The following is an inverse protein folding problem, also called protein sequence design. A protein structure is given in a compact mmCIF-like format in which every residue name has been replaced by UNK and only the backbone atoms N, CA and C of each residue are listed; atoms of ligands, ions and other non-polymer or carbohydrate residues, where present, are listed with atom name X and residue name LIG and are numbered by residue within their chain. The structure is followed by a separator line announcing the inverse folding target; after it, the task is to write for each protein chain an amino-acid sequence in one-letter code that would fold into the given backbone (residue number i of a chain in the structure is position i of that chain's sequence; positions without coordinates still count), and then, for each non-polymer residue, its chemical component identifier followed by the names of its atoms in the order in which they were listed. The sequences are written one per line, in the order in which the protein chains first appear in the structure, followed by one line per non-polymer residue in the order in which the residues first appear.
data_IF_177801734388
#
_entry.id   IF_177801734388
#
_cell.length_a   1.000
_cell.length_b   1.000
_cell.length_c   1.000
_cell.angle_alpha   90.00
_cell.angle_beta   90.00
_cell.angle_gamma   90.00
#
_symmetry.space_group_name_H-M   'P 1'
#
loop_
_entity.id
_entity.type
_entity.pdbx_description
1 polymer ?
#
# COMPACT_ATOMS: atom_id res chain seq x y z
N UNK A 1 7.42 -7.14 -19.12
CA UNK A 1 7.71 -5.96 -18.20
C UNK A 1 6.60 -4.62 -18.68
N UNK A 2 6.46 -3.79 -19.91
CA UNK A 2 5.62 -2.85 -20.14
C UNK A 2 4.44 -3.09 -19.75
N UNK A 3 3.84 -4.45 -20.05
CA UNK A 3 2.25 -4.56 -19.54
C UNK A 3 2.31 -4.23 -17.82
N UNK A 4 2.91 -4.75 -17.19
CA UNK A 4 3.39 -4.40 -16.04
C UNK A 4 3.34 -3.35 -15.42
N UNK A 5 3.90 -2.58 -16.00
CA UNK A 5 4.30 -1.09 -15.55
C UNK A 5 2.89 -0.33 -16.19
N UNK A 6 2.19 -0.39 -17.19
CA UNK A 6 0.65 -0.38 -17.73
C UNK A 6 -0.29 -0.32 -16.89
N UNK A 7 -0.24 -1.85 -15.95
CA UNK A 7 -0.90 -1.96 -15.02
C UNK A 7 -0.74 -1.79 -13.73
N UNK A 8 -0.17 -1.19 -13.03
CA UNK A 8 0.73 -0.80 -12.08
C UNK A 8 0.52 1.03 -12.68
N UNK A 9 0.45 1.73 -13.24
CA UNK A 9 -0.03 2.68 -13.53
C UNK A 9 -1.47 3.13 -13.70
N UNK A 10 -2.16 2.29 -14.52
CA UNK A 10 -3.54 2.38 -14.22
C UNK A 10 -4.38 2.35 -12.80
N UNK A 11 -4.06 1.07 -11.98
CA UNK A 11 -4.42 0.96 -10.84
C UNK A 11 -4.18 2.29 -9.74
N UNK A 12 -2.92 2.73 -9.67
CA UNK A 12 -2.65 3.87 -9.14
C UNK A 12 -3.30 4.91 -9.56
N UNK A 13 -3.87 5.14 -11.10
CA UNK A 13 -4.48 5.94 -11.73
C UNK A 13 -6.05 5.83 -10.63
N UNK A 14 -6.89 4.73 -11.09
CA UNK A 14 -7.81 4.68 -10.26
C UNK A 14 -8.17 4.60 -9.15
N UNK A 15 -6.82 4.28 -8.28
CA UNK A 15 -6.82 4.34 -6.56
C UNK A 15 -7.40 5.82 -6.36
N UNK A 16 -6.33 6.69 -6.40
CA UNK A 16 -6.34 8.26 -6.77
C UNK A 16 -7.48 8.93 -7.18
N UNK A 17 -7.81 8.53 -7.95
CA UNK A 17 -9.32 9.06 -8.21
C UNK A 17 -10.27 8.58 -7.61
N UNK A 18 -10.42 7.52 -7.29
CA UNK A 18 -11.52 6.86 -5.95
C UNK A 18 -11.31 7.69 -4.65
N UNK A 19 -9.97 7.90 -4.33
CA UNK A 19 -9.74 8.37 -3.33
C UNK A 19 -9.96 10.01 -3.56
N UNK A 20 -9.76 10.63 -4.45
CA UNK A 20 -10.53 12.34 -4.36
C UNK A 20 -11.66 12.12 -4.14
N UNK A 21 -12.18 11.10 -4.92
CA UNK A 21 -13.82 11.00 -4.71
C UNK A 21 -14.34 10.80 -3.22
N UNK A 22 -13.81 10.16 -2.73
CA UNK A 22 -14.16 9.87 -1.51
C UNK A 22 -14.63 8.47 -1.23
N UNK A 23 -14.64 7.45 -2.07
CA UNK A 23 -14.73 6.24 -2.45
C UNK A 23 -13.79 5.50 -2.28
N UNK A 24 -13.78 5.34 -0.70
CA UNK A 24 -12.89 4.49 -0.14
C UNK A 24 -12.65 3.04 -0.15
N UNK A 25 -13.80 2.45 -0.66
CA UNK A 25 -14.14 0.95 -0.55
C UNK A 25 -13.62 0.53 -1.73
N UNK A 26 -14.00 1.85 -3.42
CA UNK A 26 -13.21 1.61 -4.65
C UNK A 26 -11.74 1.70 -4.65
N UNK A 27 -11.42 2.91 -3.56
CA UNK A 27 -9.62 2.94 -3.36
C UNK A 27 -9.32 2.01 -2.94
N UNK A 28 -9.44 1.08 -1.63
CA UNK A 28 -8.71 -0.01 -1.38
C UNK A 28 -9.09 -1.45 -2.92
N UNK A 29 -9.92 -1.47 -3.55
CA UNK A 29 -10.29 -2.09 -4.07
C UNK A 29 -9.04 -2.40 -5.37
N UNK A 30 -9.11 -1.29 -5.82
CA UNK A 30 -7.91 -0.65 -7.00
C UNK A 30 -6.21 -0.37 -6.36
N UNK A 31 -6.17 0.06 -4.79
CA UNK A 31 -4.82 -0.16 -4.12
C UNK A 31 -4.60 -1.97 -3.82
N UNK A 32 -5.19 -2.73 -3.58
CA UNK A 32 -5.00 -3.90 -4.13
C UNK A 32 -4.50 -4.84 -5.19
N UNK A 33 -5.52 -4.23 -6.02
CA UNK A 33 -5.10 -4.54 -7.91
C UNK A 33 -3.50 -3.97 -7.61
N UNK A 34 -3.35 -2.88 -7.50
CA UNK A 34 -1.87 -2.55 -7.29
C UNK A 34 -0.75 -3.78 -7.16
N UNK A 35 -0.81 -3.74 -5.87
CA UNK A 35 -0.17 -4.44 -4.71
C UNK A 35 0.02 -6.29 -5.15
N UNK A 36 -1.01 -6.80 -5.06
CA UNK A 36 -1.30 -7.82 -6.01
C UNK A 36 -0.72 -8.03 -7.50
N UNK A 37 -0.65 -6.95 -8.32
CA UNK A 37 0.18 -7.01 -9.33
C UNK A 37 1.58 -7.31 -9.11
N UNK A 38 1.95 -5.73 -8.15
CA UNK A 38 3.09 -5.79 -8.15
C UNK A 38 3.65 -7.46 -7.73
N UNK A 39 3.23 -7.72 -6.54
CA UNK A 39 3.75 -8.56 -5.96
C UNK A 39 3.96 -9.71 -6.66
N UNK A 40 2.93 -10.54 -7.56
CA UNK A 40 2.43 -11.75 -8.60
C UNK A 40 3.84 -11.20 -9.70
N UNK A 41 3.99 -10.04 -10.11
CA UNK A 41 5.20 -10.03 -11.03
C UNK A 41 6.43 -10.30 -10.57
N UNK A 42 6.65 -9.24 -9.17
CA UNK A 42 7.69 -9.93 -8.96
C UNK A 42 7.97 -11.42 -8.21
N UNK A 43 7.31 -12.19 -7.34
CA UNK A 43 7.45 -13.26 -7.10
C UNK A 43 7.63 -14.09 -8.55
N UNK A 44 6.99 -13.97 -9.95
CA UNK A 44 7.08 -14.65 -11.16
C UNK A 44 8.43 -14.74 -11.33
N UNK A 45 8.84 -13.44 -11.61
CA UNK A 45 10.36 -13.37 -12.38
C UNK A 45 11.47 -13.60 -11.22
N UNK A 46 11.46 -13.15 -10.01
CA UNK A 46 12.57 -13.37 -8.97
C UNK A 46 12.16 -14.62 -7.80
N UNK A 47 10.84 -15.21 -7.51
CA UNK A 47 10.87 -16.21 -6.54
C UNK A 47 10.18 -15.84 -5.60
N UNK A 48 9.91 -16.12 -4.54
CA UNK A 48 9.69 -15.90 -3.26
C UNK A 48 10.63 -16.03 -2.22
N UNK A 49 12.41 -16.55 -2.81
CA UNK A 49 13.33 -16.52 -1.92
C UNK A 49 13.27 -18.16 -1.28
N UNK A 50 12.02 -18.53 -1.17
CA UNK A 50 12.28 -20.26 -1.16
C UNK A 50 12.29 -21.47 -1.97
N UNK A 51 13.03 -22.40 -1.27
CA UNK A 51 13.74 -23.25 -2.13
C UNK A 51 12.88 -24.05 -3.51
N UNK A 52 11.33 -23.61 -3.27
CA UNK A 52 10.28 -24.41 -4.13
C UNK A 52 10.01 -23.42 -5.10
N UNK A 53 10.22 -22.58 -4.88
CA UNK A 53 9.62 -21.31 -5.89
C UNK A 53 10.85 -20.37 -6.50
N UNK A 54 11.44 -21.47 -7.51
CA UNK A 54 12.59 -20.15 -8.15
C UNK A 54 11.37 -19.66 -9.29
N UNK A 55 11.89 -18.30 -9.05
CA UNK A 55 11.44 -17.60 -10.36
C UNK A 55 11.86 -17.92 -11.97
N UNK A 56 11.18 -16.95 -12.56
CA UNK A 56 11.41 -17.23 -14.30
C UNK A 56 12.71 -16.80 -14.48
N UNK A 57 13.49 -15.74 -14.17
CA UNK A 57 14.82 -15.40 -14.43
C UNK A 57 15.94 -16.65 -13.75
N UNK A 58 15.62 -17.04 -12.51
CA UNK A 58 16.49 -17.79 -11.99
C UNK A 58 16.71 -19.09 -13.02
N UNK A 59 15.39 -19.64 -13.39
CA UNK A 59 15.47 -21.13 -14.82
C UNK A 59 16.11 -20.57 -15.87
N UNK A 60 16.16 -19.39 -16.49
CA UNK A 60 16.67 -19.07 -17.50
C UNK A 60 18.34 -18.99 -17.28
N UNK A 61 18.36 -18.18 -16.28
CA UNK A 61 19.97 -18.31 -15.97
C UNK A 61 20.69 -19.79 -15.92
N UNK A 62 20.07 -20.92 -15.00
CA UNK A 62 20.60 -22.03 -15.24
C UNK A 62 20.23 -22.24 -16.61
N UNK A 63 19.83 -22.14 -17.80
CA UNK A 63 19.76 -22.58 -18.70
C UNK A 63 20.84 -22.26 -19.53
N UNK A 64 20.94 -21.03 -19.85
CA UNK A 64 22.13 -20.36 -20.06
C UNK A 64 23.66 -20.81 -19.33
N UNK A 65 23.80 -20.95 -18.38
CA UNK A 65 24.74 -21.66 -17.93
C UNK A 65 24.74 -22.97 -18.33
N UNK A 66 23.80 -23.51 -18.52
CA UNK A 66 23.89 -25.13 -18.64
C UNK A 66 24.70 -25.32 -20.24
N UNK A 67 23.75 -24.15 -20.97
CA UNK A 67 24.14 -24.54 -22.02
C UNK A 67 25.90 -24.25 -22.72
N UNK A 68 26.10 -22.88 -21.54
CA UNK A 68 27.11 -22.04 -22.20
C UNK A 68 28.09 -23.14 -21.32
N UNK A 69 28.32 -24.10 -20.48
CA UNK A 69 29.06 -25.40 -20.23
C UNK A 69 29.07 -26.54 -20.62
N UNK A 70 28.20 -26.47 -21.98
CA UNK A 70 27.73 -27.91 -22.75
C UNK A 70 29.24 -28.05 -23.50
N UNK A 71 29.59 -29.58 -23.63
CA UNK A 71 30.43 -29.97 -24.90
C UNK A 71 29.78 -29.67 -26.11
N UNK A 72 28.65 -29.73 -26.65
CA UNK A 72 28.57 -29.41 -27.89
C UNK A 72 28.68 -28.31 -28.60
N UNK A 73 29.42 -27.30 -28.31
CA UNK A 73 29.60 -25.80 -28.54
C UNK A 73 31.31 -25.56 -29.12
N UNK A 74 31.78 -26.78 -28.74
CA UNK A 74 32.76 -27.18 -30.03
C UNK A 74 33.84 -26.41 -30.07
N UNK A 75 34.33 -25.91 -30.98
CA UNK A 75 35.58 -25.25 -31.80
C UNK A 75 35.00 -23.34 -31.85
N UNK A 76 33.87 -23.57 -32.36
CA UNK A 76 33.32 -22.28 -32.06
C UNK A 76 32.79 -21.03 -31.15
N UNK A 77 33.71 -21.58 -29.69
CA UNK A 77 33.55 -21.59 -28.31
C UNK A 77 33.18 -19.81 -28.19
N UNK A 78 33.98 -19.14 -29.35
CA UNK A 78 34.35 -17.94 -28.36
C UNK A 78 33.34 -16.81 -28.71
N UNK A 79 32.68 -16.97 -29.94
CA UNK A 79 31.74 -15.78 -30.14
C UNK A 79 30.61 -15.93 -29.29
N UNK A 80 29.90 -17.30 -29.70
CA UNK A 80 28.92 -17.71 -28.80
C UNK A 80 28.87 -17.82 -27.32
N UNK A 81 30.25 -18.13 -26.56
CA UNK A 81 30.33 -17.93 -24.93
C UNK A 81 30.26 -16.74 -24.86
N UNK A 82 31.04 -15.50 -25.45
CA UNK A 82 30.99 -13.96 -25.41
C UNK A 82 29.04 -13.48 -25.25
N UNK A 83 28.45 -14.38 -26.21
CA UNK A 83 26.98 -13.82 -26.54
C UNK A 83 25.92 -14.21 -25.46
N UNK A 84 26.25 -15.62 -24.61
CA UNK A 84 26.18 -15.82 -23.49
C UNK A 84 26.97 -15.34 -22.25
N UNK A 85 27.50 -15.00 -22.21
CA UNK A 85 27.88 -14.21 -21.13
C UNK A 85 26.65 -12.76 -20.55
N UNK A 86 27.17 -12.08 -21.99
CA UNK A 86 26.60 -10.79 -22.30
C UNK A 86 24.57 -11.20 -21.64
N UNK A 87 24.23 -12.05 -21.94
CA UNK A 87 22.89 -12.52 -21.45
C UNK A 87 22.56 -12.74 -20.15
N UNK A 88 23.67 -13.63 -19.61
CA UNK A 88 23.75 -14.23 -18.46
C UNK A 88 23.61 -12.79 -17.24
N UNK A 89 24.32 -12.02 -17.76
CA UNK A 89 25.06 -10.40 -17.06
C UNK A 89 24.01 -9.81 -17.35
N UNK A 90 23.16 -10.04 -18.34
CA UNK A 90 22.06 -8.99 -18.32
C UNK A 90 20.81 -9.54 -17.64
N UNK A 91 20.62 -10.17 -17.87
CA UNK A 91 19.53 -11.15 -16.60
C UNK A 91 19.57 -11.12 -15.42
N UNK A 92 20.95 -11.29 -14.88
CA UNK A 92 21.49 -11.02 -13.46
C UNK A 92 21.06 -9.28 -13.19
N UNK A 93 21.69 -8.68 -14.06
CA UNK A 93 21.14 -6.87 -13.77
C UNK A 93 19.66 -7.20 -13.64
N UNK A 94 18.83 -7.48 -14.58
CA UNK A 94 17.56 -7.53 -14.33
C UNK A 94 16.67 -7.99 -13.01
N UNK A 95 17.33 -9.10 -12.49
CA UNK A 95 17.25 -9.63 -11.54
C UNK A 95 17.08 -9.02 -10.04
N UNK A 96 18.64 -8.38 -10.11
CA UNK A 96 18.62 -7.16 -9.02
C UNK A 96 17.82 -5.95 -8.85
N UNK A 97 17.84 -5.60 -9.90
CA UNK A 97 16.86 -4.30 -10.34
C UNK A 97 15.47 -4.14 -9.77
N UNK A 98 14.80 -5.53 -10.07
CA UNK A 98 13.79 -6.06 -9.92
C UNK A 98 13.61 -6.51 -8.16
N UNK A 99 14.65 -7.12 -7.67
CA UNK A 99 14.77 -7.25 -6.02
C UNK A 99 15.10 -6.85 -5.36
N UNK A 100 15.63 -5.34 -5.78
CA UNK A 100 16.09 -3.86 -5.45
C UNK A 100 14.93 -2.94 -5.90
N UNK A 101 13.81 -3.57 -6.24
CA UNK A 101 12.83 -2.29 -6.25
C UNK A 101 11.39 -1.74 -4.93
N UNK A 102 11.91 -1.00 -4.30
CA UNK A 102 11.13 -0.78 -2.86
C UNK A 102 9.94 -0.99 -3.22
N UNK A 103 8.70 -1.63 -2.20
CA UNK A 103 7.68 -1.69 -2.08
C UNK A 103 6.71 -0.38 -2.70
N UNK A 104 5.53 -0.87 -2.87
CA UNK A 104 4.59 0.42 -3.32
C UNK A 104 3.90 1.08 -2.63
N UNK A 105 4.04 0.60 -1.93
CA UNK A 105 2.61 0.27 -0.40
C UNK A 105 2.83 -0.55 0.84
N UNK A 106 2.46 0.41 1.79
CA UNK A 106 2.37 -0.67 2.78
C UNK A 106 1.13 -1.58 2.97
N UNK A 107 1.61 -2.28 3.61
CA UNK A 107 0.86 -4.24 3.56
C UNK A 107 -0.02 -4.23 4.50
N UNK A 108 -0.31 -3.54 5.91
CA UNK A 108 -0.76 -3.67 6.92
C UNK A 108 -1.91 -2.67 6.49
N UNK A 109 -3.16 -2.76 7.37
CA UNK A 109 -4.49 -2.25 7.59
C UNK A 109 -4.25 -2.30 8.53
N UNK A 110 -4.47 -0.57 8.61
CA UNK A 110 -4.63 0.12 10.56
C UNK A 110 -5.81 -0.30 11.24
N UNK A 111 -5.38 -0.59 12.29
CA UNK A 111 -6.71 -0.78 13.52
C UNK A 111 -7.73 0.92 13.62
N UNK A 112 -8.58 0.70 13.99
CA UNK A 112 -9.89 1.89 14.00
C UNK A 112 -8.96 2.12 15.42
N UNK A 113 -9.84 3.36 15.73
CA UNK A 113 -9.96 3.94 16.92
C UNK A 113 -10.24 3.09 18.26
N UNK A 114 -9.11 3.08 19.19
CA UNK A 114 -9.75 2.69 20.52
C UNK A 114 -10.72 3.21 21.10
N UNK A 115 -10.87 3.95 21.35
CA UNK A 115 -12.40 4.72 22.02
C UNK A 115 -12.65 6.00 21.50
N UNK A 116 -13.63 6.52 20.96
CA UNK A 116 -14.54 7.83 21.49
C UNK A 116 -14.92 8.99 21.95
N UNK A 117 -14.18 9.96 22.37
CA UNK A 117 -15.18 10.40 23.97
C UNK A 117 -15.57 12.05 23.76
N UNK A 118 -16.47 12.61 23.99
CA UNK A 118 -16.76 13.93 24.21
C UNK A 118 -16.70 14.45 25.24
N UNK A 119 -15.79 14.31 26.13
CA UNK A 119 -15.45 14.82 27.24
C UNK A 119 -14.98 16.13 27.47
N UNK A 120 -15.14 16.29 26.18
CA UNK A 120 -14.81 18.42 25.87
C UNK A 120 -16.07 19.09 25.76
N UNK A 121 -15.78 20.21 26.64
CA UNK A 121 -16.98 21.58 27.02
C UNK A 121 -17.06 21.92 25.47
N UNK A 122 -17.78 21.52 24.66
CA UNK A 122 -18.21 22.12 23.12
C UNK A 122 -19.05 21.66 22.90
N UNK A 123 -20.23 22.88 23.23
CA UNK A 123 -21.56 22.27 22.55
C UNK A 123 -22.46 22.38 21.20
N UNK A 124 -23.25 21.53 20.38
CA UNK A 124 -23.59 21.69 19.22
C UNK A 124 -24.45 22.85 19.28
N UNK A 125 -24.64 23.43 17.85
CA UNK A 125 -23.97 23.44 16.93
C UNK A 125 -22.70 24.00 16.84
N UNK A 126 -22.22 23.08 15.94
CA UNK A 126 -20.75 23.54 14.99
C UNK A 126 -20.41 23.12 13.99
N UNK A 127 -20.66 24.23 12.77
CA UNK A 127 -20.42 23.66 11.55
C UNK A 127 -21.45 22.36 10.79
N UNK A 128 -20.49 20.95 11.13
CA UNK A 128 -21.20 19.94 10.77
C UNK A 128 -21.76 19.49 11.46
N UNK A 129 -21.38 19.64 13.13
CA UNK A 129 -21.29 19.17 14.23
C UNK A 129 -23.36 19.46 14.90
N UNK A 130 -23.81 18.57 14.45
CA UNK A 130 -25.59 19.00 14.96
C UNK A 130 -26.23 17.79 15.84
N UNK A 131 -26.96 17.90 16.84
CA UNK A 131 -27.83 16.79 17.10
C UNK A 131 -28.66 15.86 15.95
N UNK A 132 -28.34 14.97 16.41
CA UNK A 132 -29.25 13.61 15.15
C UNK A 132 -28.65 13.57 14.19
N UNK A 133 -27.17 14.18 13.70
CA UNK A 133 -26.05 13.27 12.82
C UNK A 133 -25.64 12.09 13.59
N UNK A 134 -25.03 11.07 12.21
CA UNK A 134 -24.19 10.55 12.81
C UNK A 134 -22.89 10.90 11.93
N UNK A 135 -21.76 10.61 13.04
CA UNK A 135 -20.38 10.43 12.65
C UNK A 135 -19.79 8.99 12.74
N UNK A 136 -19.06 9.06 11.70
CA UNK A 136 -18.13 7.79 11.43
C UNK A 136 -16.62 8.34 10.93
N UNK A 137 -15.83 7.29 11.45
CA UNK A 137 -13.89 7.80 11.39
C UNK A 137 -13.19 6.08 10.48
N UNK A 138 -12.19 6.97 9.75
CA UNK A 138 -11.42 5.88 9.20
C UNK A 138 -9.87 5.86 9.43
N UNK A 139 -9.39 5.55 9.10
CA UNK A 139 -7.75 5.37 9.47
C UNK A 139 -6.74 5.14 8.19
N UNK A 140 -5.52 6.09 8.04
CA UNK A 140 -4.61 5.05 7.11
C UNK A 140 -3.53 5.42 7.62
N UNK A 141 -2.73 4.32 7.52
CA UNK A 141 -0.99 4.81 7.73
C UNK A 141 -0.03 5.81 6.69
N UNK A 142 0.59 6.55 7.19
CA UNK A 142 1.54 7.10 6.31
C UNK A 142 3.01 7.11 6.57
N UNK A 143 3.82 6.49 5.59
CA UNK A 143 4.97 6.39 6.03
C UNK A 143 6.07 7.64 4.78
N UNK A 144 6.66 8.46 5.46
CA UNK A 144 7.29 8.85 3.98
C UNK A 144 6.34 9.81 2.69
N UNK A 145 6.68 8.70 2.19
CA UNK A 145 5.85 8.54 0.33
C UNK A 145 4.60 7.47 -0.15
N UNK A 146 5.01 6.08 1.15
CA UNK A 146 4.24 5.19 1.21
C UNK A 146 2.67 5.17 2.14
N UNK A 147 1.52 4.64 1.41
CA UNK A 147 0.66 4.81 2.05
C UNK A 147 0.04 3.06 2.20
N UNK A 148 -0.84 3.20 3.31
CA UNK A 148 -2.00 2.01 3.46
C UNK A 148 -3.30 1.71 2.65
N UNK A 149 -3.97 0.77 2.93
CA UNK A 149 -5.35 0.99 2.49
C UNK A 149 -5.73 2.24 3.58
N UNK A 150 -7.37 2.37 3.82
CA UNK A 150 -8.13 2.88 4.94
C UNK A 150 -8.69 2.03 5.58
N UNK A 151 -8.25 1.74 6.93
CA UNK A 151 -9.30 1.22 7.78
C UNK A 151 -10.49 1.04 7.94
N UNK A 152 -11.11 0.34 8.13
CA UNK A 152 -12.72 0.12 8.12
C UNK A 152 -13.26 1.23 8.85
N UNK A 153 -14.18 1.99 8.32
CA UNK A 153 -15.09 2.53 9.01
C UNK A 153 -15.61 2.52 10.36
N UNK A 154 -15.83 3.11 11.61
CA UNK A 154 -16.15 3.08 12.83
C UNK A 154 -17.34 3.14 12.78
N UNK A 155 -18.32 2.49 13.71
CA UNK A 155 -19.06 2.27 14.08
C UNK A 155 -19.69 3.56 13.92
N UNK A 156 -20.80 3.94 14.20
CA UNK A 156 -21.69 5.36 13.80
C UNK A 156 -21.90 5.99 15.46
N UNK A 157 -21.56 7.00 15.43
CA UNK A 157 -21.87 7.51 16.53
C UNK A 157 -22.62 9.11 16.63
N UNK A 158 -24.07 8.58 17.14
CA UNK A 158 -24.81 10.02 17.26
C UNK A 158 -24.49 11.07 18.06
N UNK A 159 -23.99 12.10 17.56
CA UNK A 159 -24.06 13.59 17.45
C UNK A 159 -25.30 14.13 18.49
N UNK A 160 -25.12 14.31 19.70
CA UNK A 160 -26.28 15.10 20.63
C UNK A 160 -25.27 16.75 20.85
N UNK A 161 -25.68 17.03 22.36
CA UNK A 161 -25.84 18.37 22.67
C UNK A 161 -23.94 18.43 22.53
N UNK A 162 -23.06 17.59 22.71
CA UNK A 162 -21.56 18.30 22.31
C UNK A 162 -21.38 17.67 20.97
N UNK A 163 -19.66 18.38 20.60
CA UNK A 163 -19.21 18.69 19.43
C UNK A 163 -17.78 17.85 19.78
N UNK A 164 -16.98 17.56 18.36
CA UNK A 164 -15.50 17.34 18.33
C UNK A 164 -14.78 16.46 19.69
N UNK A 165 -15.27 15.34 19.26
CA UNK A 165 -14.70 14.30 20.29
C UNK A 165 -13.31 14.17 20.08
N UNK A 166 -12.57 13.55 21.15
CA UNK A 166 -11.35 13.14 21.55
C UNK A 166 -11.45 11.77 20.86
N UNK A 167 -10.90 11.27 19.72
CA UNK A 167 -10.62 10.04 19.33
C UNK A 167 -8.84 9.46 20.05
N UNK A 168 -8.87 8.45 20.65
CA UNK A 168 -7.65 7.88 21.21
C UNK A 168 -7.62 6.45 20.04
N UNK A 169 -6.24 6.89 19.82
CA UNK A 169 -5.41 6.02 18.89
C UNK A 169 -4.71 4.11 19.78
N UNK A 170 -4.85 3.04 18.94
CA UNK A 170 -4.18 2.52 19.63
C UNK A 170 -2.55 2.83 19.31
N UNK A 171 -1.50 2.13 19.90
CA UNK A 171 -0.09 2.88 19.10
C UNK A 171 0.62 1.91 18.27
N UNK A 172 0.67 2.59 17.39
CA UNK A 172 1.39 2.00 16.16
C UNK A 172 3.05 1.27 16.61
N UNK A 173 3.10 0.01 16.49
CA UNK A 173 4.68 0.02 17.08
C UNK A 173 5.57 0.09 16.35
N UNK A 174 5.03 0.51 14.67
CA UNK A 174 6.15 0.69 14.07
C UNK A 174 6.31 2.00 13.79
N UNK A 175 5.23 3.10 14.48
CA UNK A 175 5.68 4.82 14.48
C UNK A 175 5.88 5.28 13.46
N UNK A 176 4.70 4.62 12.58
CA UNK A 176 3.77 6.06 11.13
C UNK A 176 2.85 6.84 11.63
N UNK A 177 3.35 7.43 10.82
CA UNK A 177 1.80 8.83 10.91
C UNK A 177 0.85 7.97 10.76
N UNK A 178 -0.36 8.59 11.53
CA UNK A 178 -1.75 8.25 11.19
C UNK A 178 -2.58 9.64 10.56
N UNK A 179 -3.46 9.13 9.63
CA UNK A 179 -4.30 10.29 8.89
C UNK A 179 -5.62 9.57 9.08
N UNK A 180 -6.16 10.81 9.57
CA UNK A 180 -7.67 10.77 10.35
C UNK A 180 -8.59 11.51 9.44
N UNK A 181 -9.65 9.78 8.94
CA UNK A 181 -10.56 10.51 7.75
C UNK A 181 -11.95 10.60 9.02
N UNK A 182 -12.93 11.65 8.44
CA UNK A 182 -14.18 11.87 9.04
C UNK A 182 -15.17 11.59 7.94
N UNK A 183 -16.90 10.87 8.19
CA UNK A 183 -17.89 11.57 7.93
C UNK A 183 -19.00 11.67 8.24
N UNK A 184 -19.95 12.45 8.10
CA UNK A 184 -21.34 12.51 8.47
C UNK A 184 -21.98 11.61 8.08
N UNK A 185 -22.96 10.81 8.65
CA UNK A 185 -24.17 10.49 7.57
C UNK A 185 -23.74 9.50 6.79
N UNK A 186 -24.06 10.07 5.39
CA UNK A 186 -23.70 9.54 3.72
C UNK A 186 -22.85 10.52 3.30
N UNK A 187 -22.10 11.47 3.95
CA UNK A 187 -21.99 12.69 3.13
C UNK A 187 -20.51 11.86 2.65
N UNK A 188 -19.79 13.19 1.97
CA UNK A 188 -18.34 12.36 1.06
C UNK A 188 -17.37 12.86 2.67
N UNK A 189 -16.11 11.91 2.90
CA UNK A 189 -14.94 11.37 3.31
C UNK A 189 -14.22 12.62 3.38
N UNK A 190 -13.65 13.34 4.48
CA UNK A 190 -13.04 14.53 4.78
C UNK A 190 -11.77 14.25 5.33
N UNK A 191 -10.60 14.58 4.49
CA UNK A 191 -9.37 13.87 6.27
C UNK A 191 -9.59 15.70 7.06
N UNK A 192 -9.14 15.23 8.37
CA UNK A 192 -9.44 15.96 9.31
C UNK A 192 -8.48 16.45 10.21
N UNK A 193 -7.35 15.30 9.89
CA UNK A 193 -5.91 15.89 10.49
C UNK A 193 -4.88 14.39 10.32
N UNK A 194 -3.98 14.51 10.73
CA UNK A 194 -2.71 13.65 10.61
C UNK A 194 -2.13 13.76 12.38
N UNK A 195 -2.16 12.35 12.91
CA UNK A 195 -2.00 11.98 14.06
C UNK A 195 -0.24 11.55 13.76
N UNK A 196 0.54 12.13 14.70
CA UNK A 196 2.19 11.45 14.24
C UNK A 196 2.50 10.84 15.91
N UNK A 197 3.81 9.35 15.63
CA UNK A 197 3.74 8.40 16.10
C UNK A 197 4.02 8.43 17.68
N UNK A 198 3.57 9.68 18.00
CA UNK A 198 4.07 10.00 19.69
C UNK A 198 2.74 10.25 20.58
N UNK A 199 1.48 10.48 19.73
CA UNK A 199 0.43 11.24 19.99
C UNK A 199 -0.54 9.88 19.89
N UNK A 200 -1.60 10.02 21.38
CA UNK A 200 -2.36 9.09 21.46
C UNK A 200 -3.78 9.66 21.64
N UNK A 201 -3.76 10.73 21.90
CA UNK A 201 -5.00 11.44 21.53
C UNK A 201 -5.05 12.69 20.54
N UNK A 202 -6.40 13.03 19.66
CA UNK A 202 -6.44 13.61 18.63
C UNK A 202 -7.91 14.07 18.80
N UNK A 203 -7.75 15.57 18.71
CA UNK A 203 -9.30 16.28 18.63
C UNK A 203 -9.62 16.53 17.43
N UNK A 204 -11.01 16.25 17.28
CA UNK A 204 -11.46 16.78 15.59
C UNK A 204 -12.60 17.70 15.77
N UNK A 205 -11.66 18.90 15.76
CA UNK A 205 -12.29 20.17 15.96
C UNK A 205 -13.11 20.72 14.63
#
# INVERSE_FOLDING_TARGET
VSVMFFLLEQYSFLANHYYEKGDFEKYDEYFNSLNNVFLDFKSSLVGTGTSNNEGLLDRVLQVLVTVKNSEFLGLEKNGVNEMLNDKINLFNKIKVEIEGKPRMTLSETPENFAQISFDKDITTPIGDWRDGREVRYAVQYASETLFSKIGHWSDPVSVREKACPTLRMPVDQTRRNILVFRKFDRSKPQLVGEITPYQSNFIDI
#
